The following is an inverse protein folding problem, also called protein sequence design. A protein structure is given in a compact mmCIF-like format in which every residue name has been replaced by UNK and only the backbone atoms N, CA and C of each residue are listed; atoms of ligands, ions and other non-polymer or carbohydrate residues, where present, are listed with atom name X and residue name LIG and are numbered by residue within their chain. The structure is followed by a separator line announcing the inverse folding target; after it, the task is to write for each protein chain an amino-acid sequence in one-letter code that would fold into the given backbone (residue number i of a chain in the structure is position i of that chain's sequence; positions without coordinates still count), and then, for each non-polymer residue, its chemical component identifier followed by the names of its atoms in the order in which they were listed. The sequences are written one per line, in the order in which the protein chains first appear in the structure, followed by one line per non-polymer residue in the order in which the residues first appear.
data_IF_136345030969
#
_entry.id   IF_136345030969
#
_cell.length_a   1.000
_cell.length_b   1.000
_cell.length_c   1.000
_cell.angle_alpha   90.00
_cell.angle_beta   90.00
_cell.angle_gamma   90.00
#
_symmetry.space_group_name_H-M   'P 1'
#
loop_
_entity.id
_entity.type
_entity.pdbx_description
1 polymer ?
#
# COMPACT_ATOMS: atom_id res chain seq x y z
N UNK A 1 -2.63 -4.93 7.81
CA UNK A 1 -3.71 -4.16 7.65
C UNK A 1 -5.26 -4.09 8.74
N UNK A 2 -5.58 -2.92 8.24
CA UNK A 2 -7.05 -3.22 9.27
C UNK A 2 -7.85 -2.05 8.08
N UNK A 3 -9.27 -2.57 8.04
CA UNK A 3 -10.38 -1.97 7.72
C UNK A 3 -11.75 -1.49 8.63
N UNK A 4 -12.04 -0.60 8.62
CA UNK A 4 -13.22 0.18 9.55
C UNK A 4 -13.65 1.05 8.67
N UNK A 5 -14.75 1.18 7.86
CA UNK A 5 -15.67 2.01 7.07
C UNK A 5 -14.88 2.18 5.61
N UNK A 6 -14.63 3.21 5.30
CA UNK A 6 -13.70 3.47 4.11
C UNK A 6 -12.20 3.72 4.25
N UNK A 7 -11.81 3.69 5.42
CA UNK A 7 -10.43 3.94 6.06
C UNK A 7 -9.48 2.33 5.32
N UNK A 8 -8.48 2.47 5.02
CA UNK A 8 -7.24 1.42 4.72
C UNK A 8 -6.14 1.57 5.61
N UNK A 9 -5.29 0.69 7.01
CA UNK A 9 -4.30 0.81 7.17
C UNK A 9 -3.17 0.23 7.24
N UNK A 10 -2.30 1.00 6.26
CA UNK A 10 -0.66 0.27 6.46
C UNK A 10 -0.26 0.50 7.45
N UNK A 11 0.48 -0.67 8.15
CA UNK A 11 1.25 -0.78 9.31
C UNK A 11 3.01 -0.46 8.93
N UNK A 12 2.80 -1.08 8.21
CA UNK A 12 4.74 -1.76 8.25
C UNK A 12 4.78 -2.45 7.05
N UNK A 13 5.95 -2.71 6.59
CA UNK A 13 7.17 -3.43 5.18
C UNK A 13 8.03 -3.74 6.42
N UNK A 14 8.68 -5.47 5.78
CA UNK A 14 9.59 -5.62 6.65
C UNK A 14 10.81 -5.48 5.69
N UNK A 15 12.20 -6.14 5.60
CA UNK A 15 13.02 -6.06 5.08
C UNK A 15 13.38 -6.18 3.42
N UNK A 16 12.67 -4.64 3.27
CA UNK A 16 12.82 -3.66 2.05
C UNK A 16 14.14 -3.92 1.33
N UNK A 17 14.10 -4.25 0.19
CA UNK A 17 15.78 -4.00 -0.58
C UNK A 17 15.47 -2.98 -0.64
N UNK A 18 16.71 -2.11 -1.29
CA UNK A 18 16.68 -1.25 -2.10
C UNK A 18 17.91 -1.69 -3.27
N UNK A 19 17.89 -0.83 -4.33
CA UNK A 19 18.59 -1.22 -5.40
C UNK A 19 20.18 -1.15 -5.22
N UNK A 20 20.20 -0.59 -4.21
CA UNK A 20 22.16 -0.12 -3.69
C UNK A 20 22.19 -1.05 -1.97
N UNK A 21 22.73 -2.08 -2.36
CA UNK A 21 23.43 -2.73 -0.99
C UNK A 21 23.20 -2.22 0.29
N UNK A 22 24.47 -0.71 0.60
CA UNK A 22 24.50 -0.07 1.70
C UNK A 22 23.59 1.04 2.20
N UNK A 23 22.65 1.32 0.80
CA UNK A 23 21.54 2.22 1.31
C UNK A 23 20.08 1.70 1.44
N UNK A 24 19.62 2.43 2.55
CA UNK A 24 18.43 1.78 3.12
C UNK A 24 17.57 3.14 2.35
N UNK A 25 16.56 2.50 1.87
CA UNK A 25 14.98 3.10 0.80
C UNK A 25 14.58 4.01 1.47
N UNK A 26 14.14 4.95 1.14
CA UNK A 26 13.27 6.06 1.54
C UNK A 26 11.17 5.36 1.55
N UNK A 27 10.67 4.46 2.00
CA UNK A 27 9.45 4.39 1.55
C UNK A 27 8.19 4.80 1.77
N UNK A 28 7.37 4.51 0.57
CA UNK A 28 6.08 4.81 0.44
C UNK A 28 5.16 3.83 -0.05
N UNK A 29 4.51 3.37 0.90
CA UNK A 29 3.13 2.35 -0.10
C UNK A 29 2.13 3.26 -0.90
N UNK A 30 1.94 3.23 -1.71
CA UNK A 30 0.97 3.25 -2.91
C UNK A 30 -0.29 2.79 -3.10
N UNK A 31 -1.49 2.54 -2.72
CA UNK A 31 -2.46 2.10 -2.42
C UNK A 31 -3.49 2.15 -3.53
N UNK A 32 -3.75 1.19 -4.49
CA UNK A 32 -4.77 1.11 -5.41
C UNK A 32 -5.88 0.57 -5.35
N UNK A 33 -7.20 1.26 -5.46
CA UNK A 33 -8.52 0.17 -5.76
C UNK A 33 -8.70 -0.24 -7.13
N UNK A 34 -8.44 -1.27 -7.87
CA UNK A 34 -8.72 -1.90 -9.00
C UNK A 34 -10.69 -2.29 -9.34
N UNK A 35 -11.12 -1.80 -10.57
CA UNK A 35 -12.64 -2.10 -10.06
C UNK A 35 -12.50 -3.62 -10.45
N UNK A 36 -13.55 -4.38 -10.08
CA UNK A 36 -13.93 -6.21 -9.97
C UNK A 36 -14.29 -6.52 -11.79
N UNK A 37 -14.48 -5.19 -12.51
CA UNK A 37 -15.30 -5.65 -13.83
C UNK A 37 -14.20 -5.59 -14.71
N UNK A 38 -13.69 -3.95 -14.95
CA UNK A 38 -13.04 -3.54 -15.59
C UNK A 38 -11.44 -3.43 -15.67
N UNK A 39 -10.96 -3.90 -14.65
CA UNK A 39 -9.45 -4.08 -14.16
C UNK A 39 -9.23 -2.73 -13.72
N UNK A 40 -9.64 -1.72 -14.00
CA UNK A 40 -9.06 -0.44 -14.03
C UNK A 40 -9.11 0.35 -12.51
N UNK A 41 -7.74 1.23 -12.76
CA UNK A 41 -7.44 2.10 -11.19
C UNK A 41 -8.45 2.70 -10.87
N UNK A 42 -9.40 2.88 -10.06
CA UNK A 42 -10.74 3.91 -9.76
C UNK A 42 -10.22 4.71 -8.52
N UNK A 43 -9.41 4.41 -7.93
CA UNK A 43 -8.95 5.35 -6.63
C UNK A 43 -7.46 4.68 -6.38
N UNK A 44 -6.83 5.68 -5.76
CA UNK A 44 -5.27 5.83 -5.30
C UNK A 44 -5.28 6.33 -3.84
N UNK A 45 -4.44 5.81 -3.30
CA UNK A 45 -4.01 7.08 -2.10
C UNK A 45 -2.91 6.35 -1.85
N UNK A 46 -1.78 7.21 -1.18
CA UNK A 46 -0.30 7.62 -1.03
C UNK A 46 -0.42 7.45 1.14
N UNK A 47 1.03 6.47 1.62
CA UNK A 47 1.08 6.90 3.08
C UNK A 47 1.88 8.09 2.95
N UNK A 48 2.59 8.82 3.99
CA UNK A 48 3.90 9.38 4.25
C UNK A 48 4.91 8.61 3.84
N UNK A 49 5.94 9.17 3.46
CA UNK A 49 7.76 8.61 3.35
C UNK A 49 7.91 8.40 4.07
N UNK A 50 8.95 7.09 4.60
CA UNK A 50 9.35 6.89 6.07
C UNK A 50 10.87 6.67 5.49
N UNK A 51 11.67 7.57 5.76
CA UNK A 51 13.17 7.71 5.87
C UNK A 51 14.24 7.09 5.94
N UNK A 52 15.14 6.52 5.39
CA UNK A 52 16.13 5.35 5.74
C UNK A 52 16.17 4.47 6.71
N UNK A 53 15.10 3.44 6.26
CA UNK A 53 14.77 2.04 6.70
C UNK A 53 14.32 0.68 5.85
N UNK A 54 14.54 0.08 6.11
CA UNK A 54 14.47 -1.65 5.75
C UNK A 54 12.59 -1.88 6.16
N UNK A 55 12.63 -1.87 7.19
CA UNK A 55 11.44 -1.79 7.98
C UNK A 55 10.87 -0.66 9.12
N UNK A 56 10.09 0.04 7.52
CA UNK A 56 9.15 1.47 7.46
C UNK A 56 8.03 1.02 8.23
N UNK A 57 7.18 1.54 9.32
CA UNK A 57 6.29 1.91 10.02
C UNK A 57 5.36 2.98 9.72
N UNK A 58 4.53 2.52 8.83
CA UNK A 58 3.22 4.00 8.51
C UNK A 58 2.49 4.02 9.45
N UNK A 59 2.18 5.35 9.86
CA UNK A 59 1.39 6.19 10.92
C UNK A 59 -0.08 7.10 10.33
N UNK A 60 -0.05 6.69 8.79
CA UNK A 60 -1.66 7.15 7.93
C UNK A 60 -2.21 6.09 7.42
N UNK A 61 -3.58 6.15 7.63
CA UNK A 61 -4.49 5.14 6.84
C UNK A 61 -4.15 6.19 5.82
N UNK A 62 -4.98 5.11 4.92
CA UNK A 62 -5.50 5.79 3.46
C UNK A 62 -6.86 5.83 3.78
N UNK A 63 -7.82 6.82 2.94
CA UNK A 63 -9.02 6.61 2.77
C UNK A 63 -9.31 6.57 1.66
N UNK A 64 -10.44 5.61 1.47
CA UNK A 64 -10.72 5.08 0.16
C UNK A 64 -12.00 6.37 -0.66
N UNK A 65 -11.98 6.77 -1.27
CA UNK A 65 -12.79 7.67 -2.20
C UNK A 65 -14.32 7.73 -2.06
N UNK A 66 -15.32 8.47 -1.30
CA UNK A 66 -16.76 7.58 -1.01
C UNK A 66 -17.27 7.69 -2.02
N UNK A 67 -17.06 8.12 -3.16
CA UNK A 67 -17.66 8.23 -4.83
C UNK A 67 -17.32 6.76 -5.83
N UNK A 68 -16.68 5.63 -4.50
CA UNK A 68 -16.34 4.98 -5.06
C UNK A 68 -16.37 4.25 -4.12
N UNK A 69 -17.39 3.45 -3.92
CA UNK A 69 -17.55 2.41 -2.33
C UNK A 69 -16.98 1.12 -2.78
N UNK A 70 -16.00 0.61 -1.95
CA UNK A 70 -15.02 -0.15 -1.98
C UNK A 70 -16.16 -1.59 -1.40
N UNK A 71 -16.35 -2.64 -2.44
CA UNK A 71 -16.73 -3.66 -2.18
C UNK A 71 -15.94 -4.87 -1.77
N UNK A 72 -16.71 -6.49 -1.19
CA UNK A 72 -16.17 -7.70 -1.03
C UNK A 72 -15.28 -7.65 -2.29
N UNK A 73 -15.42 -7.53 -3.51
CA UNK A 73 -15.21 -7.89 -4.49
C UNK A 73 -13.77 -7.04 -4.87
N UNK A 74 -13.91 -5.74 -4.54
CA UNK A 74 -12.91 -4.77 -5.03
C UNK A 74 -11.35 -5.13 -4.48
N UNK A 75 -10.66 -5.60 -5.78
CA UNK A 75 -9.41 -5.73 -5.60
C UNK A 75 -8.43 -4.63 -5.02
N UNK A 76 -7.46 -4.57 -4.12
CA UNK A 76 -6.64 -3.70 -3.31
C UNK A 76 -5.10 -4.44 -4.71
N UNK A 77 -4.10 -2.99 -4.96
CA UNK A 77 -3.18 -3.27 -4.95
C UNK A 77 -2.29 -2.39 -4.00
N UNK A 78 -1.31 -2.78 -3.32
CA UNK A 78 -0.16 -2.44 -2.75
C UNK A 78 1.25 -2.37 -3.66
N UNK A 79 2.25 -1.19 -3.89
CA UNK A 79 3.16 -0.97 -4.53
C UNK A 79 3.53 -0.21 -3.89
N UNK A 80 4.76 -0.75 -3.29
CA UNK A 80 5.67 -0.13 -2.87
C UNK A 80 7.27 0.49 -3.43
N UNK A 81 7.56 1.75 -3.40
CA UNK A 81 8.09 2.93 -3.77
C UNK A 81 9.55 3.05 -3.02
N UNK A 82 10.77 3.26 -3.18
CA UNK A 82 12.00 3.78 -2.81
C UNK A 82 12.05 5.22 -3.73
N UNK A 83 11.13 6.63 -2.86
CA UNK A 83 11.31 7.85 -2.86
C UNK A 83 12.83 8.26 -2.90
N UNK A 84 13.62 8.70 -4.23
CA UNK A 84 14.64 9.37 -4.25
C UNK A 84 14.99 10.38 -4.42
N UNK A 85 13.44 11.38 -4.63
CA UNK A 85 13.49 13.04 -4.75
C UNK A 85 12.15 13.25 -4.68
N UNK A 86 11.85 13.76 -3.63
CA UNK A 86 10.31 14.44 -2.92
C UNK A 86 10.08 15.55 -3.87
N UNK A 87 10.94 16.32 -4.83
CA UNK A 87 10.72 17.40 -5.12
C UNK A 87 10.51 16.54 -6.98
N UNK A 88 11.20 15.96 -7.32
CA UNK A 88 11.36 15.50 -8.66
C UNK A 88 10.36 14.23 -8.95
N UNK A 89 9.51 13.90 -7.93
CA UNK A 89 8.74 12.71 -7.96
C UNK A 89 9.38 11.57 -8.94
N UNK A 90 10.85 11.49 -8.43
CA UNK A 90 11.64 10.12 -8.75
C UNK A 90 11.55 8.80 -7.32
N UNK A 91 11.03 8.00 -7.87
CA UNK A 91 11.01 6.78 -7.25
C UNK A 91 11.17 5.68 -8.18
N UNK A 92 11.68 4.60 -7.37
CA UNK A 92 11.89 3.22 -7.69
C UNK A 92 11.05 2.08 -7.29
N UNK A 93 10.92 1.07 -8.42
CA UNK A 93 9.43 0.09 -7.60
C UNK A 93 10.42 -0.50 -6.80
N UNK A 94 10.03 -0.96 -5.62
CA UNK A 94 10.60 -2.67 -4.63
C UNK A 94 9.56 -3.76 -4.67
N UNK A 95 7.99 -3.54 -5.11
CA UNK A 95 7.63 -4.70 -5.08
C UNK A 95 5.94 -4.46 -4.90
N UNK A 96 5.19 -5.41 -5.31
CA UNK A 96 3.37 -5.21 -5.20
C UNK A 96 3.22 -6.26 -4.66
N UNK A 97 1.98 -6.32 -3.92
CA UNK A 97 0.89 -7.43 -3.49
C UNK A 97 -0.46 -7.11 -3.55
N UNK A 98 -1.29 -8.25 -3.85
CA UNK A 98 -2.86 -7.58 -4.31
C UNK A 98 -3.58 -8.64 -3.83
N UNK A 99 -4.87 -8.42 -2.66
CA UNK A 99 -5.46 -8.59 -2.05
C UNK A 99 -7.14 -8.25 -2.67
N UNK A 100 -8.10 -9.13 -1.94
CA UNK A 100 -9.52 -8.56 -2.36
C UNK A 100 -10.13 -8.16 -0.74
N UNK A 101 -10.84 -7.32 -0.66
CA UNK A 101 -11.36 -6.78 0.39
C UNK A 101 -12.04 -8.17 1.34
N UNK A 102 -12.79 -8.70 0.37
CA UNK A 102 -13.23 -10.01 0.99
C UNK A 102 -11.95 -10.60 1.91
N UNK A 103 -10.68 -11.00 1.49
CA UNK A 103 -9.78 -11.58 2.07
C UNK A 103 -9.50 -11.22 3.58
N UNK A 104 -9.33 -9.96 3.30
CA UNK A 104 -9.20 -8.73 4.43
C UNK A 104 -10.19 -9.01 5.53
N UNK A 105 -11.57 -8.82 4.88
CA UNK A 105 -12.79 -8.78 6.29
C UNK A 105 -12.49 -10.59 6.75
N UNK A 106 -12.39 -11.26 5.97
CA UNK A 106 -11.95 -12.91 6.60
C UNK A 106 -11.05 -13.18 7.79
N UNK A 107 -9.64 -12.23 7.38
CA UNK A 107 -8.61 -12.46 7.91
C UNK A 107 -8.79 -12.02 9.45
N UNK A 108 -7.77 -13.08 10.30
CA UNK A 108 -8.17 -12.66 12.17
C UNK A 108 -7.78 -11.28 12.34
N UNK A 109 -8.40 -10.97 13.15
CA UNK A 109 -8.62 -9.25 13.74
C UNK A 109 -8.59 -8.73 12.72
N UNK A 110 -8.71 -8.88 11.10
CA UNK A 110 -8.93 -7.81 10.34
C UNK A 110 -7.18 -7.58 9.49
N UNK A 111 -6.33 -8.12 9.62
CA UNK A 111 -5.19 -7.86 9.45
C UNK A 111 -4.83 -8.93 8.42
N UNK A 112 -4.09 -8.95 7.27
CA UNK A 112 -2.96 -9.66 6.58
C UNK A 112 -1.60 -8.92 6.30
N UNK A 113 -0.86 -10.23 6.15
CA UNK A 113 0.60 -10.20 5.44
C UNK A 113 1.07 -10.49 4.97
N UNK A 114 1.66 -9.56 4.00
CA UNK A 114 1.85 -9.94 2.27
C UNK A 114 3.26 -10.01 1.74
N UNK A 115 3.43 -10.68 1.35
CA UNK A 115 4.78 -11.05 0.54
C UNK A 115 4.71 -10.18 -0.58
N UNK A 116 5.93 -9.45 -1.07
CA UNK A 116 6.14 -8.97 -2.48
C UNK A 116 6.72 -9.59 -3.80
#
# INVERSE_FOLDING_TARGET
MLVGGDYMLVRACRELLAEFKDRKPNALVQVAVLDAHEQGIIAYACTEVVEGTRDPLFLTGVSLSPDWPVCEDSLIKLSVYDVKDKHHQMSSFLGSASFSVADLIKSKDQQLSLSL
#
